data_IF_861273781637
#
_entry.id   IF_861273781637
#
_cell.length_a   1.000
_cell.length_b   1.000
_cell.length_c   1.000
_cell.angle_alpha   90.00
_cell.angle_beta   90.00
_cell.angle_gamma   90.00
#
_symmetry.space_group_name_H-M   'P 1'
#
loop_
_entity.id
_entity.type
_entity.pdbx_description
1 polymer ?
#
# COMPACT_ATOMS: atom_id res chain seq x y z
N UNK A 1 41.26 -12.09 -54.12
CA UNK A 1 39.90 -12.05 -54.52
C UNK A 1 39.09 -12.73 -53.19
N UNK A 2 38.85 -14.06 -53.58
CA UNK A 2 38.14 -14.65 -52.65
C UNK A 2 38.01 -14.25 -50.94
N UNK A 3 39.53 -14.40 -50.39
CA UNK A 3 39.45 -13.78 -48.90
C UNK A 3 39.04 -12.53 -48.52
N UNK A 4 39.10 -11.76 -49.21
CA UNK A 4 38.39 -10.30 -49.10
C UNK A 4 37.01 -9.99 -49.06
N UNK A 5 36.41 -10.52 -49.67
CA UNK A 5 35.16 -10.91 -49.93
C UNK A 5 34.10 -11.34 -48.54
N UNK A 6 34.80 -12.52 -48.22
CA UNK A 6 34.90 -13.36 -47.02
C UNK A 6 34.49 -12.40 -45.70
N UNK A 7 35.60 -11.88 -46.10
CA UNK A 7 35.83 -10.71 -44.56
C UNK A 7 34.69 -9.63 -44.46
N UNK A 8 34.26 -9.10 -45.51
CA UNK A 8 33.35 -8.04 -46.27
C UNK A 8 31.97 -8.50 -45.67
N UNK A 9 31.77 -9.68 -46.01
CA UNK A 9 30.27 -10.01 -45.88
C UNK A 9 29.99 -10.42 -44.42
N UNK A 10 31.26 -10.75 -43.68
CA UNK A 10 31.33 -11.20 -42.45
C UNK A 10 31.05 -9.65 -41.28
N UNK A 11 31.69 -8.45 -42.18
CA UNK A 11 31.40 -7.33 -41.47
C UNK A 11 30.08 -6.87 -41.43
N UNK A 12 29.30 -7.17 -42.95
CA UNK A 12 28.32 -6.95 -43.57
C UNK A 12 27.35 -7.47 -42.23
N UNK A 13 27.36 -8.57 -41.80
CA UNK A 13 26.54 -9.60 -41.28
C UNK A 13 27.03 -8.84 -39.82
N UNK A 14 27.77 -8.50 -39.40
CA UNK A 14 27.85 -7.82 -37.93
C UNK A 14 27.21 -6.95 -37.83
N UNK A 15 26.77 -5.95 -38.69
CA UNK A 15 25.77 -4.75 -38.56
C UNK A 15 24.75 -4.74 -39.20
N UNK A 16 23.55 -5.68 -38.92
CA UNK A 16 22.49 -6.08 -39.27
C UNK A 16 21.55 -6.26 -38.09
N UNK A 17 22.38 -7.09 -36.98
CA UNK A 17 22.49 -6.91 -35.56
C UNK A 17 22.32 -6.41 -34.38
N UNK A 18 22.44 -4.58 -34.84
CA UNK A 18 22.17 -3.88 -34.35
C UNK A 18 20.54 -3.71 -34.49
N UNK A 19 19.69 -4.24 -33.79
CA UNK A 19 18.42 -3.90 -33.48
C UNK A 19 18.81 -2.59 -32.43
N UNK A 20 18.26 -0.91 -32.93
CA UNK A 20 18.35 -0.74 -31.92
C UNK A 20 17.18 -0.59 -31.08
N UNK A 21 18.30 -1.10 -29.77
CA UNK A 21 17.36 -0.99 -28.33
C UNK A 21 17.02 0.37 -27.94
N UNK A 22 15.49 1.05 -28.47
CA UNK A 22 15.24 1.89 -28.28
C UNK A 22 14.74 1.89 -26.59
N UNK A 23 15.95 2.18 -25.94
CA UNK A 23 15.47 2.35 -24.51
C UNK A 23 14.55 3.42 -24.44
N UNK A 24 13.22 2.71 -24.03
CA UNK A 24 12.01 3.38 -23.98
C UNK A 24 11.92 5.04 -23.16
N UNK A 25 11.89 5.52 -23.63
CA UNK A 25 12.87 7.06 -23.11
C UNK A 25 11.43 7.25 -22.20
N UNK A 26 10.73 7.15 -21.09
CA UNK A 26 9.58 7.60 -20.18
C UNK A 26 9.98 8.68 -19.24
N UNK A 27 8.98 9.57 -18.99
CA UNK A 27 9.47 10.59 -17.64
C UNK A 27 9.67 9.46 -16.92
N UNK A 28 10.46 10.09 -15.31
CA UNK A 28 10.45 9.67 -14.23
C UNK A 28 9.05 9.31 -13.29
N UNK A 29 8.78 8.52 -12.22
CA UNK A 29 7.92 8.44 -10.91
C UNK A 29 8.86 9.07 -10.15
N UNK A 30 8.37 10.35 -9.85
CA UNK A 30 9.10 10.75 -8.70
C UNK A 30 8.53 10.70 -7.14
N UNK A 31 7.33 10.46 -7.19
CA UNK A 31 6.45 9.28 -6.28
C UNK A 31 5.46 8.45 -6.58
N UNK A 32 4.94 7.91 -5.99
CA UNK A 32 3.79 7.01 -6.00
C UNK A 32 3.50 6.82 -5.07
N UNK A 33 2.16 7.02 -4.09
CA UNK A 33 1.11 6.74 -3.39
C UNK A 33 -0.22 5.56 -3.35
N UNK A 34 -0.09 4.22 -2.69
CA UNK A 34 -1.21 3.88 -2.78
C UNK A 34 -2.21 3.74 -1.36
N UNK A 35 -3.51 4.07 -1.23
CA UNK A 35 -4.45 4.08 -0.42
C UNK A 35 -5.04 3.23 -0.45
N UNK A 36 -5.52 2.14 0.58
CA UNK A 36 -5.93 0.94 0.07
C UNK A 36 -7.39 1.27 0.81
N UNK A 37 -8.75 1.81 0.37
CA UNK A 37 -10.00 1.35 1.16
C UNK A 37 -10.51 -0.15 0.40
N UNK A 38 -11.07 -0.39 2.21
CA UNK A 38 -12.06 -1.47 2.47
C UNK A 38 -13.52 -1.40 1.42
N UNK A 39 -13.70 -1.99 0.29
CA UNK A 39 -14.75 -2.35 -0.22
C UNK A 39 -15.03 -3.79 -0.24
N UNK A 40 -15.95 -3.77 0.84
CA UNK A 40 -16.56 -5.17 1.14
C UNK A 40 -15.09 -6.32 1.49
N UNK A 41 -15.03 -7.24 0.51
CA UNK A 41 -14.29 -8.01 0.00
C UNK A 41 -12.75 -7.87 -0.28
N UNK A 42 -13.32 -6.57 -1.33
CA UNK A 42 -12.32 -5.96 -2.39
C UNK A 42 -11.62 -4.91 -1.93
N UNK A 43 -10.50 -3.94 -2.84
CA UNK A 43 -10.23 -3.28 -2.54
C UNK A 43 -10.67 -1.43 -3.48
N UNK A 44 -10.80 -0.60 -3.19
CA UNK A 44 -10.48 0.62 -4.04
C UNK A 44 -9.00 1.14 -3.25
N UNK A 45 -8.63 0.83 -4.99
CA UNK A 45 -7.10 1.95 -4.08
C UNK A 45 -7.16 3.43 -5.51
N UNK A 46 -6.52 3.97 -4.18
CA UNK A 46 -6.69 5.40 -4.62
C UNK A 46 -4.67 5.78 -4.82
N UNK A 47 -4.43 5.92 -5.92
CA UNK A 47 -2.89 5.62 -6.85
C UNK A 47 -2.34 7.22 -6.50
N UNK A 48 -2.20 7.97 -5.89
CA UNK A 48 -1.29 9.31 -6.33
C UNK A 48 -0.01 9.51 -7.03
N UNK A 49 0.41 9.41 -8.04
CA UNK A 49 1.65 9.89 -9.16
C UNK A 49 1.88 10.90 -9.08
N UNK A 50 3.02 11.44 -8.51
CA UNK A 50 3.57 12.51 -9.43
C UNK A 50 5.21 11.99 -9.92
N UNK A 51 4.78 12.61 -11.34
CA UNK A 51 5.98 12.49 -11.84
C UNK A 51 6.22 13.57 -12.62
N UNK A 52 7.82 13.57 -13.51
CA UNK A 52 8.19 14.38 -14.54
C UNK A 52 7.94 13.95 -15.60
N UNK A 53 7.36 14.55 -17.02
CA UNK A 53 7.05 13.85 -18.18
C UNK A 53 8.37 13.89 -19.05
N UNK A 54 8.32 13.18 -19.75
CA UNK A 54 9.64 13.15 -21.07
C UNK A 54 9.02 14.16 -22.15
N UNK A 55 10.08 14.35 -22.96
CA UNK A 55 10.07 15.16 -24.73
C UNK A 55 8.63 15.29 -25.26
N UNK A 56 7.93 13.64 -25.05
CA UNK A 56 6.62 13.86 -25.48
C UNK A 56 5.36 14.04 -25.02
N UNK A 57 5.77 14.05 -23.38
CA UNK A 57 4.69 14.22 -22.50
C UNK A 57 4.22 12.89 -21.73
N UNK A 58 4.81 11.89 -22.33
CA UNK A 58 4.61 10.35 -22.03
C UNK A 58 5.07 9.99 -20.44
N UNK A 59 4.40 9.51 -19.66
CA UNK A 59 5.00 8.40 -18.36
C UNK A 59 3.96 7.61 -18.29
N UNK A 60 4.78 6.76 -17.94
CA UNK A 60 4.53 5.18 -17.98
C UNK A 60 4.77 4.94 -16.08
N UNK A 61 3.56 3.95 -15.63
CA UNK A 61 3.15 3.83 -14.23
C UNK A 61 3.05 2.23 -14.38
N UNK A 62 2.90 1.51 -13.63
CA UNK A 62 2.78 0.54 -13.14
C UNK A 62 1.34 -0.09 -12.94
N UNK A 63 1.32 -1.07 -13.69
CA UNK A 63 0.34 -1.75 -14.39
C UNK A 63 0.31 -3.01 -12.49
N UNK A 64 -1.10 -2.88 -11.90
CA UNK A 64 -1.36 -4.05 -10.91
C UNK A 64 -1.52 -5.18 -11.44
N UNK A 65 -1.15 -6.46 -10.98
CA UNK A 65 -1.83 -7.65 -11.34
C UNK A 65 -3.34 -7.73 -10.76
N UNK A 66 -4.31 -8.40 -11.03
CA UNK A 66 -5.97 -8.40 -10.50
C UNK A 66 -6.23 -7.25 -10.07
N UNK A 67 -6.50 -5.90 -11.24
CA UNK A 67 -6.72 -4.59 -10.65
C UNK A 67 -7.64 -4.45 -11.88
N UNK A 68 -8.85 -3.61 -11.64
CA UNK A 68 -9.64 -2.90 -13.11
C UNK A 68 -9.49 -1.37 -12.22
N UNK A 69 -9.17 -0.41 -13.69
CA UNK A 69 -9.18 0.86 -13.59
C UNK A 69 -10.41 1.33 -13.43
N UNK A 70 -10.91 2.38 -13.21
CA UNK A 70 -11.99 2.88 -12.62
C UNK A 70 -11.76 4.33 -13.07
N UNK A 71 -10.59 4.70 -12.61
CA UNK A 71 -10.93 6.45 -13.13
C UNK A 71 -8.75 6.71 -12.91
N UNK A 72 -9.06 8.03 -14.06
CA UNK A 72 -7.89 8.70 -13.86
C UNK A 72 -8.14 9.95 -14.09
N UNK A 73 -7.41 11.08 -13.55
CA UNK A 73 -7.79 12.02 -13.15
C UNK A 73 -6.31 13.24 -12.87
N UNK A 74 -6.23 13.84 -13.57
CA UNK A 74 -4.75 14.51 -13.36
C UNK A 74 -5.19 16.02 -12.36
N UNK A 75 -4.52 16.05 -11.33
CA UNK A 75 -4.35 17.20 -10.17
C UNK A 75 -3.54 18.37 -10.60
N UNK A 76 -2.14 17.82 -11.28
CA UNK A 76 -1.63 19.20 -11.59
C UNK A 76 -1.17 18.50 -13.63
N UNK A 77 -1.38 19.56 -13.90
CA UNK A 77 -1.21 18.89 -15.58
C UNK A 77 -2.24 18.36 -16.34
N UNK A 78 -2.35 18.59 -17.91
CA UNK A 78 -3.77 18.52 -18.76
C UNK A 78 -3.23 17.44 -19.33
N UNK A 79 -3.82 16.22 -19.41
CA UNK A 79 -3.98 14.78 -20.18
C UNK A 79 -4.68 15.36 -21.40
N UNK A 80 -3.47 14.54 -22.32
CA UNK A 80 -3.41 14.25 -23.94
C UNK A 80 -4.33 13.30 -24.30
N UNK A 81 -4.87 12.36 -23.56
CA UNK A 81 -5.85 11.03 -23.93
C UNK A 81 -5.85 10.17 -22.57
N UNK A 82 -6.70 9.17 -22.60
CA UNK A 82 -6.72 8.21 -21.75
C UNK A 82 -5.49 7.42 -21.93
N UNK A 83 -5.50 6.87 -20.16
CA UNK A 83 -4.18 5.94 -20.18
C UNK A 83 -4.43 4.69 -21.43
N UNK A 84 -3.11 4.19 -21.67
CA UNK A 84 -3.65 3.06 -23.07
C UNK A 84 -2.20 1.86 -21.83
N UNK A 85 -2.72 0.43 -22.21
CA UNK A 85 -1.62 -0.59 -21.80
C UNK A 85 -0.66 -1.00 -22.93
N UNK A 86 0.97 -0.96 -22.67
CA UNK A 86 1.47 -0.83 -23.33
C UNK A 86 2.38 -1.84 -22.96
N UNK A 87 2.53 -2.90 -24.06
CA UNK A 87 3.33 -4.28 -23.93
C UNK A 87 4.97 -3.95 -24.25
N UNK A 88 5.50 -4.30 -23.93
CA UNK A 88 7.06 -4.28 -24.27
C UNK A 88 8.14 -5.83 -23.53
N UNK A 89 8.13 -6.53 -24.63
CA UNK A 89 8.91 -7.90 -23.99
C UNK A 89 7.79 -8.21 -23.14
N UNK A 90 8.19 -8.55 -22.25
CA UNK A 90 7.26 -9.57 -21.30
C UNK A 90 6.40 -8.68 -20.07
N UNK A 91 6.73 -7.07 -20.41
CA UNK A 91 6.24 -6.32 -19.05
C UNK A 91 4.96 -5.80 -20.08
N UNK A 92 4.43 -5.28 -19.49
CA UNK A 92 2.56 -5.06 -19.13
C UNK A 92 2.28 -3.82 -18.42
N UNK A 93 2.59 -2.63 -18.61
CA UNK A 93 2.73 -1.10 -17.80
C UNK A 93 1.14 -0.17 -18.77
N UNK A 94 1.14 0.90 -18.09
CA UNK A 94 -0.29 1.77 -18.10
C UNK A 94 1.28 2.85 -18.74
N UNK A 95 0.50 3.65 -20.11
CA UNK A 95 1.52 5.26 -20.30
C UNK A 95 -0.02 5.94 -20.39
N UNK A 96 0.14 7.37 -20.17
CA UNK A 96 -0.23 8.31 -19.69
C UNK A 96 0.18 9.56 -20.59
N UNK A 97 -0.56 10.23 -21.20
CA UNK A 97 0.74 11.27 -22.09
C UNK A 97 -0.08 12.73 -21.76
N UNK A 98 0.66 13.52 -21.39
CA UNK A 98 0.60 15.03 -20.86
C UNK A 98 0.58 16.10 -21.93
N UNK A 99 0.28 17.21 -21.98
CA UNK A 99 0.48 18.10 -22.80
C UNK A 99 1.66 18.70 -22.72
N UNK A 100 2.25 18.60 -21.08
CA UNK A 100 3.25 19.32 -20.27
C UNK A 100 4.54 18.29 -21.01
N UNK A 101 5.46 18.93 -21.12
CA UNK A 101 6.89 18.15 -21.57
C UNK A 101 7.63 18.50 -20.68
N UNK A 102 8.72 17.70 -20.05
CA UNK A 102 9.64 18.00 -19.18
C UNK A 102 9.37 18.68 -18.02
N UNK A 103 8.06 18.13 -17.34
CA UNK A 103 7.27 19.17 -16.61
C UNK A 103 6.58 18.22 -15.52
N UNK A 104 6.77 18.63 -14.27
CA UNK A 104 6.25 18.24 -13.44
C UNK A 104 4.92 17.90 -13.68
N UNK A 105 4.03 16.65 -13.18
CA UNK A 105 2.96 16.78 -13.10
C UNK A 105 2.23 15.72 -11.87
N UNK A 106 1.00 15.88 -11.28
CA UNK A 106 0.41 15.09 -10.73
C UNK A 106 -1.10 14.75 -10.90
N UNK A 107 -1.01 13.29 -10.75
CA UNK A 107 -2.70 12.59 -10.91
C UNK A 107 -2.45 11.82 -10.15
N UNK A 108 -4.01 11.08 -9.93
CA UNK A 108 -4.56 10.08 -9.25
C UNK A 108 -5.42 9.15 -10.32
N UNK A 109 -4.67 7.99 -9.80
CA UNK A 109 -5.97 6.74 -10.64
C UNK A 109 -5.99 5.95 -9.56
N UNK A 110 -7.89 5.52 -9.93
CA UNK A 110 -8.43 4.67 -8.87
C UNK A 110 -8.39 3.26 -9.56
N UNK A 111 -7.93 2.29 -8.81
CA UNK A 111 -8.34 1.31 -9.33
C UNK A 111 -9.00 -0.28 -8.55
N UNK A 112 -9.93 -0.74 -9.10
CA UNK A 112 -10.57 -2.47 -7.97
C UNK A 112 -9.86 -3.11 -7.56
N UNK A 113 -9.39 -3.62 -6.76
CA UNK A 113 -8.81 -5.11 -6.50
C UNK A 113 -9.60 -6.12 -5.61
N UNK A 114 -10.16 -6.93 -6.46
CA UNK A 114 -10.62 -8.06 -5.87
C UNK A 114 -9.96 -8.83 -4.51
N UNK A 115 -10.71 -9.54 -3.75
CA UNK A 115 -10.57 -10.29 -2.71
C UNK A 115 -9.75 -10.04 -1.88
N UNK A 116 -8.89 -9.11 -1.56
CA UNK A 116 -7.79 -8.26 -1.07
C UNK A 116 -8.34 -8.50 0.45
N UNK A 117 -9.36 -8.06 0.96
CA UNK A 117 -9.74 -7.77 2.55
C UNK A 117 -10.48 -9.34 2.72
N UNK A 118 -10.80 -10.60 1.99
CA UNK A 118 -10.95 -11.18 2.37
C UNK A 118 -10.16 -11.72 3.30
N UNK A 119 -8.65 -11.53 3.09
CA UNK A 119 -7.65 -11.93 4.07
C UNK A 119 -7.35 -13.73 4.55
N UNK A 120 -6.24 -13.64 5.05
CA UNK A 120 -5.77 -15.54 5.53
C UNK A 120 -5.79 -15.10 7.24
N UNK A 121 -5.60 -16.03 7.54
CA UNK A 121 -5.78 -16.73 8.99
C UNK A 121 -4.55 -15.82 10.00
N UNK A 122 -3.98 -14.85 10.55
CA UNK A 122 -2.83 -14.68 11.11
C UNK A 122 -2.55 -15.64 11.69
N UNK A 123 -0.66 -15.70 11.06
CA UNK A 123 -0.15 -16.70 12.26
C UNK A 123 0.04 -15.89 13.37
N UNK A 124 -0.32 -16.21 14.67
CA UNK A 124 -0.40 -15.24 15.60
C UNK A 124 0.55 -15.79 16.55
N UNK A 125 0.64 -15.51 18.00
CA UNK A 125 1.12 -16.34 18.85
C UNK A 125 0.38 -16.87 19.60
N UNK A 126 -0.50 -17.71 20.83
CA UNK A 126 -1.20 -18.06 22.02
C UNK A 126 -1.93 -16.31 22.61
N UNK A 127 -0.96 -15.50 22.73
CA UNK A 127 -1.03 -14.05 23.31
C UNK A 127 -1.93 -13.42 22.97
N UNK A 128 -1.88 -13.46 21.34
CA UNK A 128 -2.31 -12.32 20.33
C UNK A 128 -4.38 -13.11 20.08
N UNK A 129 -5.67 -12.08 20.32
CA UNK A 129 -6.66 -12.17 20.03
C UNK A 129 -6.48 -13.35 18.66
N UNK A 130 -7.82 -14.12 19.55
CA UNK A 130 -8.50 -15.21 18.66
C UNK A 130 -9.33 -15.05 17.48
N UNK A 131 -8.87 -15.08 16.06
CA UNK A 131 -9.75 -14.67 14.83
C UNK A 131 -9.13 -13.52 14.09
N UNK A 132 -7.54 -13.26 14.54
CA UNK A 132 -6.94 -11.91 13.69
C UNK A 132 -6.91 -12.32 12.20
N UNK A 133 -6.76 -11.81 11.65
CA UNK A 133 -6.85 -12.09 9.79
C UNK A 133 -5.38 -11.25 9.64
N UNK A 134 -4.84 -11.81 8.31
CA UNK A 134 -3.44 -10.90 7.87
C UNK A 134 -4.52 -10.81 6.02
N UNK A 135 -4.33 -9.01 5.84
CA UNK A 135 -4.75 -8.39 5.02
C UNK A 135 -2.91 -8.24 4.20
N UNK A 136 -3.05 -8.73 2.67
CA UNK A 136 -1.58 -8.53 2.14
C UNK A 136 -2.07 -8.18 1.31
N UNK A 137 -0.69 -6.83 0.75
CA UNK A 137 -0.88 -6.15 -0.31
C UNK A 137 0.05 -6.28 -1.36
N UNK A 138 0.77 -7.09 -2.36
CA UNK A 138 1.47 -7.11 -3.02
C UNK A 138 1.43 -6.83 -4.27
N UNK A 139 2.66 -5.71 -4.76
CA UNK A 139 2.67 -5.18 -6.08
C UNK A 139 3.99 -5.34 -6.36
N UNK A 140 4.11 -5.12 -8.00
CA UNK A 140 5.26 -5.18 -8.46
C UNK A 140 5.41 -3.87 -9.33
N UNK A 141 6.30 -3.16 -9.39
CA UNK A 141 6.74 -2.41 -10.23
C UNK A 141 6.91 -3.03 -11.96
N UNK A 142 5.91 -2.63 -12.58
CA UNK A 142 5.63 -3.13 -13.87
C UNK A 142 6.49 -2.15 -14.92
N UNK A 143 6.41 -0.99 -14.43
CA UNK A 143 6.84 0.42 -15.05
C UNK A 143 8.59 -0.10 -15.98
N UNK A 144 8.61 0.10 -16.79
CA UNK A 144 9.98 0.18 -17.33
C UNK A 144 11.05 1.29 -16.40
N UNK A 145 10.11 2.46 -15.53
CA UNK A 145 10.96 3.42 -14.77
C UNK A 145 10.78 2.76 -13.59
N UNK A 146 12.12 3.60 -12.63
CA UNK A 146 11.91 2.78 -11.46
C UNK A 146 10.91 4.15 -10.59
N UNK A 147 10.63 3.78 -9.49
CA UNK A 147 9.59 4.94 -8.10
C UNK A 147 10.50 5.05 -7.66
N UNK A 148 11.29 6.34 -7.21
CA UNK A 148 11.93 7.12 -6.63
C UNK A 148 11.71 6.99 -5.21
N UNK A 149 10.47 7.41 -5.11
CA UNK A 149 9.76 7.19 -3.41
C UNK A 149 8.54 6.37 -3.18
N UNK A 150 7.96 5.20 -2.70
CA UNK A 150 6.89 4.79 -2.90
C UNK A 150 6.00 4.27 -1.58
N UNK A 151 4.97 4.55 -1.76
CA UNK A 151 4.60 4.34 -0.06
C UNK A 151 3.06 4.19 -0.68
N UNK A 152 2.54 3.28 0.59
CA UNK A 152 1.31 2.14 1.21
C UNK A 152 0.98 2.59 2.51
N UNK A 153 -0.27 3.24 2.28
CA UNK A 153 -1.48 2.45 3.83
C UNK A 153 -2.51 1.89 3.19
N UNK A 154 -3.20 0.85 4.10
CA UNK A 154 -3.96 0.18 4.06
C UNK A 154 -5.12 0.59 5.27
N UNK A 155 -6.53 0.66 5.39
CA UNK A 155 -7.39 1.40 6.06
C UNK A 155 -8.10 -0.55 7.04
N UNK A 156 -8.16 -0.38 8.15
CA UNK A 156 -8.82 -1.51 8.68
C UNK A 156 -10.17 -1.42 8.34
N UNK A 157 -11.00 -2.59 7.94
CA UNK A 157 -12.08 -2.78 7.69
C UNK A 157 -13.03 -1.78 8.37
N UNK A 158 -14.17 -1.82 8.19
CA UNK A 158 -15.51 -1.48 9.42
C UNK A 158 -15.65 -2.35 10.16
N UNK A 159 -15.92 -1.93 11.74
CA UNK A 159 -15.83 -3.36 12.86
C UNK A 159 -14.67 -4.09 13.19
N UNK A 160 -13.42 -4.03 12.15
CA UNK A 160 -12.40 -4.51 12.79
C UNK A 160 -11.34 -3.51 13.21
N UNK A 161 -10.56 -3.77 13.89
CA UNK A 161 -9.33 -2.99 14.71
C UNK A 161 -7.96 -3.30 13.87
N UNK A 162 -7.10 -2.49 13.52
CA UNK A 162 -5.61 -2.54 13.59
C UNK A 162 -5.03 -3.21 14.31
N UNK A 163 -4.36 -4.47 14.60
CA UNK A 163 -3.61 -5.09 15.63
C UNK A 163 -2.01 -4.78 15.33
N UNK A 164 -1.30 -5.16 13.66
CA UNK A 164 -0.23 -4.83 13.96
C UNK A 164 0.05 -4.42 12.22
N UNK A 165 1.27 -4.42 12.11
CA UNK A 165 2.04 -4.22 10.39
C UNK A 165 2.85 -5.35 10.21
N UNK A 166 2.70 -6.77 9.88
CA UNK A 166 3.46 -7.94 10.04
C UNK A 166 4.81 -7.34 9.06
N UNK A 167 5.75 -8.62 9.91
CA UNK A 167 7.10 -8.11 9.09
C UNK A 167 7.93 -7.08 8.93
N UNK A 168 7.87 -6.22 10.01
CA UNK A 168 8.42 -4.96 9.73
C UNK A 168 9.63 -5.03 10.85
N UNK A 169 11.09 -4.21 10.61
CA UNK A 169 11.87 -3.76 11.73
C UNK A 169 11.09 -2.97 12.37
N UNK A 170 11.50 -2.72 13.73
CA UNK A 170 11.53 -1.52 14.82
C UNK A 170 11.73 -0.42 14.21
N UNK A 171 13.24 -0.66 13.27
CA UNK A 171 14.29 0.72 13.09
C UNK A 171 13.67 1.08 11.59
N UNK A 172 12.41 1.02 10.96
CA UNK A 172 11.70 1.23 10.00
C UNK A 172 10.49 1.99 10.34
N UNK A 173 10.79 3.43 9.41
CA UNK A 173 9.04 4.52 10.04
C UNK A 173 7.99 3.44 9.65
N UNK A 174 7.46 2.96 10.25
CA UNK A 174 5.85 1.95 9.94
C UNK A 174 4.91 3.52 10.74
N UNK A 175 3.91 3.98 9.94
CA UNK A 175 2.84 4.74 10.21
C UNK A 175 1.53 4.60 10.89
N UNK A 176 1.02 4.57 11.58
CA UNK A 176 -0.64 4.24 12.29
C UNK A 176 -1.30 5.69 12.30
N UNK A 177 -2.02 5.58 11.19
CA UNK A 177 -2.73 7.27 10.73
C UNK A 177 -4.03 6.84 11.15
N UNK A 178 -5.11 7.95 11.99
CA UNK A 178 -6.50 7.97 11.41
C UNK A 178 -6.44 9.37 11.15
N UNK A 179 -7.79 8.86 9.98
CA UNK A 179 -7.93 9.96 8.73
C UNK A 179 -9.80 9.20 7.98
N UNK A 180 -10.15 10.59 8.66
CA UNK A 180 -12.14 9.99 8.16
C UNK A 180 -12.39 8.77 9.19
N UNK A 181 -12.50 8.58 9.95
CA UNK A 181 -13.01 7.60 10.98
C UNK A 181 -12.30 6.62 10.76
N UNK A 182 -11.42 6.01 9.96
CA UNK A 182 -10.57 4.65 9.41
C UNK A 182 -8.97 4.90 10.23
N UNK A 183 -8.76 3.36 10.44
CA UNK A 183 -7.20 3.55 10.88
C UNK A 183 -6.32 3.10 10.29
N UNK A 184 -5.30 3.47 9.75
CA UNK A 184 -4.52 2.96 8.76
C UNK A 184 -2.79 2.49 9.27
N UNK A 185 -2.61 1.24 8.73
CA UNK A 185 -1.52 0.85 8.63
C UNK A 185 -0.51 1.15 7.58
N UNK A 186 0.60 2.08 7.49
CA UNK A 186 1.47 2.04 6.51
C UNK A 186 2.54 1.88 6.34
N UNK A 187 3.47 2.12 5.18
CA UNK A 187 4.59 2.24 5.13
C UNK A 187 5.16 3.00 3.84
N UNK A 188 6.52 3.66 4.61
CA UNK A 188 6.82 4.52 3.44
C UNK A 188 8.57 3.70 3.03
N UNK A 189 8.29 3.08 1.72
CA UNK A 189 9.26 2.33 0.76
C UNK A 189 10.52 3.78 0.40
N UNK A 190 11.61 2.84 -0.08
CA UNK A 190 12.56 3.92 -0.71
C UNK A 190 12.33 3.59 -2.28
N UNK A 191 13.45 3.57 -2.91
CA UNK A 191 13.29 3.39 -4.53
C UNK A 191 12.95 1.96 -4.62
N UNK A 192 11.98 2.07 -5.70
CA UNK A 192 11.80 0.57 -6.40
C UNK A 192 11.57 0.44 -7.79
N UNK A 193 13.17 -0.51 -7.96
CA UNK A 193 13.30 0.17 -9.10
C UNK A 193 12.65 -1.06 -10.07
N UNK A 194 12.42 -0.81 -11.64
CA UNK A 194 11.60 -1.73 -12.33
C UNK A 194 11.44 -3.02 -11.80
N UNK A 195 10.52 -4.20 -12.17
CA UNK A 195 10.66 -5.19 -11.98
C UNK A 195 10.53 -5.42 -10.17
N UNK A 196 10.84 -4.76 -9.19
CA UNK A 196 10.57 -5.13 -8.37
C UNK A 196 9.77 -5.53 -7.07
N UNK A 197 9.19 -6.21 -6.60
CA UNK A 197 8.28 -6.36 -5.66
C UNK A 197 8.18 -6.14 -3.83
N UNK A 198 7.38 -5.27 -3.86
CA UNK A 198 6.65 -4.76 -2.85
C UNK A 198 5.90 -5.25 -2.19
N UNK A 199 5.91 -5.47 -0.96
CA UNK A 199 4.73 -6.57 0.18
C UNK A 199 4.70 -5.87 1.47
N UNK A 200 3.22 -4.98 1.84
CA UNK A 200 2.70 -4.39 2.91
C UNK A 200 1.72 -6.13 3.67
N UNK A 201 1.71 -5.83 4.57
CA UNK A 201 1.19 -6.78 5.25
C UNK A 201 0.45 -6.04 6.96
N UNK A 202 -0.84 -6.16 6.94
CA UNK A 202 -1.56 -5.85 8.21
C UNK A 202 -2.63 -7.10 8.80
N UNK A 203 -2.00 -6.95 9.73
CA UNK A 203 -3.48 -8.11 11.14
C UNK A 203 -3.94 -6.78 11.27
N UNK A 204 -5.67 -7.56 11.61
CA UNK A 204 -6.99 -6.82 11.36
C UNK A 204 -7.66 -7.92 12.35
N UNK A 205 -8.39 -7.56 13.28
CA UNK A 205 -9.20 -8.09 14.19
C UNK A 205 -10.56 -7.72 14.27
N UNK A 206 -11.57 -8.82 14.80
CA UNK A 206 -13.25 -8.26 15.21
C UNK A 206 -12.82 -8.11 16.46
N UNK A 207 -13.15 -6.87 17.50
CA UNK A 207 -13.29 -6.22 18.78
C UNK A 207 -14.29 -7.44 19.10
N UNK A 208 -14.31 -7.85 20.43
CA UNK A 208 -15.86 -8.38 20.65
C UNK A 208 -16.61 -7.32 21.34
N UNK A 209 -17.33 -6.54 20.52
CA UNK A 209 -18.42 -4.89 21.39
C UNK A 209 -18.39 -5.48 22.67
N UNK A 210 -19.32 -6.90 23.27
CA UNK A 210 -19.58 -6.70 24.52
C UNK A 210 -18.30 -6.94 25.52
N UNK A 211 -17.47 -7.41 25.45
CA UNK A 211 -16.01 -7.54 25.95
C UNK A 211 -16.26 -6.48 26.75
N UNK A 212 -15.83 -4.82 26.37
CA UNK A 212 -15.69 -3.78 27.11
C UNK A 212 -16.55 -3.56 28.18
N UNK A 213 -18.24 -4.24 27.72
CA UNK A 213 -18.99 -3.88 28.66
C UNK A 213 -19.23 -4.78 29.79
N UNK A 214 -18.66 -6.19 29.64
CA UNK A 214 -18.98 -6.80 30.49
C UNK A 214 -17.55 -6.99 31.39
N UNK A 215 -16.20 -6.58 30.93
CA UNK A 215 -15.09 -6.11 31.58
C UNK A 215 -15.63 -4.58 32.23
N UNK A 216 -16.67 -3.93 32.31
CA UNK A 216 -16.85 -2.64 32.90
C UNK A 216 -17.78 -3.44 34.05
N UNK A 217 -18.89 -4.33 33.68
CA UNK A 217 -20.01 -4.58 34.49
C UNK A 217 -19.16 -5.60 35.57
N UNK A 218 -18.22 -6.63 35.14
CA UNK A 218 -17.40 -7.67 35.83
C UNK A 218 -16.60 -6.40 37.33
N UNK A 219 -15.90 -5.59 36.46
CA UNK A 219 -15.28 -4.46 37.56
C UNK A 219 -16.32 -4.30 38.60
N UNK A 220 -17.33 -3.07 37.97
CA UNK A 220 -18.59 -2.71 39.15
C UNK A 220 -18.79 -3.69 40.38
N UNK A 221 -19.19 -4.93 39.54
CA UNK A 221 -19.44 -6.61 40.68
C UNK A 221 -18.39 -6.67 41.68
N UNK A 222 -17.27 -7.24 41.32
CA UNK A 222 -15.96 -6.96 42.05
C UNK A 222 -15.86 -6.30 42.87
N UNK A 223 -16.02 -4.94 42.55
CA UNK A 223 -15.59 -3.66 43.18
C UNK A 223 -16.51 -3.53 44.22
N UNK A 224 -18.37 -3.65 44.15
CA UNK A 224 -19.08 -4.02 45.04
C UNK A 224 -18.97 -5.23 45.93
N UNK A 225 -18.35 -6.72 45.79
CA UNK A 225 -18.57 -7.43 46.53
C UNK A 225 -17.54 -7.41 47.56
N UNK A 226 -16.16 -6.82 46.98
CA UNK A 226 -15.06 -6.36 47.77
C UNK A 226 -15.35 -5.28 49.23
N UNK A 227 -16.35 -4.14 48.20
CA UNK A 227 -17.00 -3.14 49.90
C UNK A 227 -17.41 -3.46 50.22
N UNK A 228 -18.66 -4.61 50.07
CA UNK A 228 -19.94 -5.78 50.87
C UNK A 228 -19.17 -6.50 52.06
N UNK A 229 -17.93 -6.93 51.80
CA UNK A 229 -16.73 -8.00 52.44
C UNK A 229 -15.86 -7.40 53.43
N UNK A 230 -15.37 -6.09 52.62
CA UNK A 230 -14.71 -4.81 53.85
C UNK A 230 -15.69 -4.48 54.53
N UNK A 231 -16.91 -3.92 54.67
CA UNK A 231 -18.04 -3.34 54.78
C UNK A 231 -17.22 -2.24 56.30
N UNK A 232 -16.53 -3.95 57.05
CA UNK A 232 -15.87 -3.30 58.58
C UNK A 232 -14.97 -2.36 58.30
N UNK A 233 -14.07 -2.31 57.29
CA UNK A 233 -12.73 -1.73 56.77
C UNK A 233 -13.78 -0.25 56.77
N UNK A 234 -14.72 -0.29 55.48
CA UNK A 234 -14.64 1.23 55.49
C UNK A 234 -15.65 1.52 56.10
N UNK A 235 -16.31 1.32 57.22
CA UNK A 235 -16.29 2.06 59.04
C UNK A 235 -15.00 2.50 59.26
N UNK A 236 -14.63 3.29 58.89
CA UNK A 236 -13.04 4.05 59.93
C UNK A 236 -13.70 4.23 61.25
N UNK A 237 -12.85 3.46 61.87
CA UNK A 237 -12.98 4.49 63.59
C UNK A 237 -13.57 5.38 63.38
N UNK A 238 -14.68 5.85 64.71
CA UNK A 238 -15.35 6.76 64.72
C UNK A 238 -14.06 7.59 65.62
N UNK A 239 -13.38 8.77 64.83
CA UNK A 239 -12.55 9.81 65.52
C UNK A 239 -12.62 9.70 66.96
N UNK A 240 -11.95 9.53 67.67
CA UNK A 240 -12.09 9.67 69.78
C UNK A 240 -11.92 11.21 69.26
N UNK A 241 -12.31 12.39 69.35
CA UNK A 241 -11.92 13.36 69.80
C UNK A 241 -12.30 13.27 71.50
N UNK A 242 -11.07 13.00 71.54
CA UNK A 242 -10.46 13.19 73.33
C UNK A 242 -10.47 14.69 73.79
N UNK A 243 -11.63 14.78 74.22
CA UNK A 243 -11.24 16.25 75.26
C UNK A 243 -10.11 15.37 76.71
#
# INVERSE_FOLDING_TARGET
>A
MKKAIIVMLALLAVSVFSSTAYAMDFGSLESVQDTLIPDGKDAVIHQKITAVTNANGEIAFPLYSKTEMVSIEAEKGSMAGNPEVVEYGDNKFNVVTFNEKESEVTFEVVVKKTGIYEGKKAKLGDTFPSGARTIEYKVVNSSPVAIKSYSVKMAAPEGKELLNIVGYDAEEAFGITKEDGMTFGGFDFEEVASGKEVKLAINIFSPMKIHSTLVWILSILISAAFMFKNKDLLKGKAAVQQG
#
